data_IF_219598690305
#
_entry.id   IF_219598690305
#
_cell.length_a   1.000
_cell.length_b   1.000
_cell.length_c   1.000
_cell.angle_alpha   90.00
_cell.angle_beta   90.00
_cell.angle_gamma   90.00
#
_symmetry.space_group_name_H-M   'P 1'
#
loop_
_entity.id
_entity.type
_entity.pdbx_description
1 polymer ?
#
# COMPACT_ATOMS: atom_id res chain seq x y z
N UNK A 1 11.65 13.24 -1.02
CA UNK A 1 10.23 13.19 -1.53
C UNK A 1 9.81 12.91 0.06
N UNK A 2 8.71 13.25 0.04
CA UNK A 2 8.17 13.80 1.52
C UNK A 2 7.40 12.48 1.86
N UNK A 3 7.34 11.53 2.69
CA UNK A 3 6.99 10.58 2.93
C UNK A 3 4.91 11.31 3.35
N UNK A 4 4.57 12.24 3.40
CA UNK A 4 3.36 12.77 3.05
C UNK A 4 2.69 12.69 1.91
N UNK A 5 3.31 12.57 0.62
CA UNK A 5 2.66 12.49 -0.60
C UNK A 5 2.17 10.97 -0.48
N UNK A 6 3.38 10.14 -0.20
CA UNK A 6 2.69 8.49 0.12
C UNK A 6 1.91 8.49 0.69
N UNK A 7 1.72 8.94 1.57
CA UNK A 7 0.61 8.96 2.63
C UNK A 7 -0.56 8.89 2.22
N UNK A 8 -0.77 10.19 1.40
CA UNK A 8 -1.81 10.65 0.63
C UNK A 8 -2.19 9.48 -0.32
N UNK A 9 -1.76 9.47 -1.06
CA UNK A 9 -1.88 7.92 -2.06
C UNK A 9 -1.93 6.92 -1.52
N UNK A 10 -1.78 6.78 -0.53
CA UNK A 10 -2.26 5.27 0.13
C UNK A 10 -3.86 5.44 0.53
N UNK A 11 -4.24 6.56 1.14
CA UNK A 11 -5.35 6.75 1.86
C UNK A 11 -6.29 7.16 0.29
N UNK A 12 -5.92 7.44 -0.91
CA UNK A 12 -6.71 7.85 -2.02
C UNK A 12 -6.92 5.93 -2.56
N UNK A 13 -5.74 5.47 -2.61
CA UNK A 13 -6.00 3.47 -2.78
C UNK A 13 -6.74 2.67 -1.73
N UNK A 14 -6.74 2.88 -0.58
CA UNK A 14 -8.05 3.08 0.64
C UNK A 14 -9.07 3.12 0.51
N UNK A 15 -9.93 4.60 -0.14
CA UNK A 15 -10.66 4.42 -0.55
C UNK A 15 -11.23 4.43 -1.79
N UNK A 16 -10.31 4.04 -3.01
CA UNK A 16 -10.87 3.64 -4.51
C UNK A 16 -11.19 2.09 -3.81
N UNK A 17 -10.58 1.63 -3.32
CA UNK A 17 -10.60 -0.47 -3.04
C UNK A 17 -11.76 -0.33 -1.66
N UNK A 18 -12.09 0.53 -1.21
CA UNK A 18 -13.26 0.42 -0.14
C UNK A 18 -14.41 0.77 -1.03
N UNK A 19 -14.54 1.52 -2.27
CA UNK A 19 -15.98 1.96 -2.71
C UNK A 19 -16.42 0.66 -3.88
N UNK A 20 -15.11 -0.13 -3.99
CA UNK A 20 -15.85 -1.82 -4.49
C UNK A 20 -15.99 -2.91 -3.66
N UNK A 21 -15.72 -2.69 -2.32
CA UNK A 21 -16.38 -3.58 -1.30
C UNK A 21 -17.49 -3.30 -0.60
N UNK A 22 -18.31 -3.97 -0.29
CA UNK A 22 -19.39 -4.20 0.47
C UNK A 22 -19.48 -3.18 2.09
N UNK A 23 -20.36 -2.57 2.47
CA UNK A 23 -20.49 -1.98 3.81
C UNK A 23 -19.59 -2.70 4.97
N UNK A 24 -19.90 -3.61 4.59
CA UNK A 24 -19.36 -4.90 6.33
C UNK A 24 -17.56 -4.70 5.68
N UNK A 25 -17.31 -4.86 4.79
CA UNK A 25 -15.54 -5.45 4.41
C UNK A 25 -15.02 -4.20 4.49
N UNK A 26 -15.62 -2.63 4.21
CA UNK A 26 -14.51 -1.52 3.94
C UNK A 26 -14.01 -1.37 5.51
N UNK A 27 -12.87 -0.56 5.07
CA UNK A 27 -11.81 -0.32 6.28
C UNK A 27 -11.85 0.93 6.64
N UNK A 28 -11.40 1.69 7.77
CA UNK A 28 -11.30 2.72 7.80
C UNK A 28 -9.73 3.56 7.11
N UNK A 29 -9.65 5.19 7.11
CA UNK A 29 -8.51 5.74 6.16
C UNK A 29 -7.67 6.13 7.21
N UNK A 30 -7.11 5.75 7.93
CA UNK A 30 -6.16 6.51 8.81
C UNK A 30 -5.18 5.48 8.69
N UNK A 31 -3.95 6.64 9.35
CA UNK A 31 -2.52 6.16 9.59
C UNK A 31 -2.63 4.92 10.18
N UNK A 32 -2.99 4.58 10.89
CA UNK A 32 -3.11 3.71 12.03
C UNK A 32 -3.55 2.01 11.51
N UNK A 33 -4.60 2.58 10.85
CA UNK A 33 -5.29 1.19 10.05
C UNK A 33 -4.92 0.33 9.55
N UNK A 34 -4.84 -1.41 9.97
CA UNK A 34 -4.33 -2.31 9.43
C UNK A 34 -5.02 -2.56 8.10
N UNK A 35 -3.90 -2.78 7.24
CA UNK A 35 -4.53 -3.20 6.15
C UNK A 35 -4.33 -5.22 5.95
N UNK A 36 -3.90 -5.71 7.37
CA UNK A 36 -4.54 -7.17 7.20
C UNK A 36 -5.86 -7.31 7.32
N UNK A 37 -6.57 -6.40 7.47
CA UNK A 37 -8.32 -6.66 7.33
C UNK A 37 -8.61 -6.92 5.84
N UNK A 38 -7.94 -6.48 5.19
CA UNK A 38 -7.92 -6.93 3.77
C UNK A 38 -7.81 -8.70 3.55
N UNK A 39 -8.24 -9.16 2.82
CA UNK A 39 -7.91 -10.48 2.31
C UNK A 39 -7.00 -10.71 1.35
N UNK A 40 -6.56 -11.66 0.86
CA UNK A 40 -5.48 -11.74 0.03
C UNK A 40 -5.37 -10.98 -1.46
N UNK A 41 -6.63 -11.22 -1.77
CA UNK A 41 -7.28 -10.79 -3.03
C UNK A 41 -7.36 -9.36 -3.57
N UNK A 42 -8.03 -8.55 -1.78
CA UNK A 42 -7.89 -7.08 -1.46
C UNK A 42 -6.64 -6.51 -1.19
N UNK A 43 -5.52 -7.22 -0.71
CA UNK A 43 -4.33 -6.87 -0.32
C UNK A 43 -3.79 -6.73 -1.60
N UNK A 44 -4.09 -7.41 -2.70
CA UNK A 44 -2.92 -7.66 -4.01
C UNK A 44 -4.02 -6.34 -4.57
N UNK A 45 -5.53 -6.31 -4.85
CA UNK A 45 -5.56 -5.08 -5.54
C UNK A 45 -5.68 -3.73 -4.95
N UNK A 46 -5.15 -3.77 -3.63
CA UNK A 46 -4.58 -2.54 -2.81
C UNK A 46 -3.51 -2.10 -3.60
N UNK A 47 -2.55 -2.72 -3.69
CA UNK A 47 -1.01 -2.84 -4.23
C UNK A 47 -0.75 -2.42 -5.66
N UNK A 48 -1.40 -2.80 -6.20
CA UNK A 48 -2.10 -2.42 -8.00
C UNK A 48 -2.46 -1.37 -8.11
N UNK A 49 -3.22 -1.04 -7.16
CA UNK A 49 -3.90 0.65 -7.03
C UNK A 49 -2.99 1.72 -6.75
N UNK A 50 -2.19 1.30 -5.35
CA UNK A 50 -0.91 2.10 -5.14
C UNK A 50 0.14 2.30 -5.91
N UNK A 51 0.63 0.99 -7.24
CA UNK A 51 1.66 1.34 -8.11
C UNK A 51 1.07 1.83 -9.27
N UNK A 52 -0.54 2.04 -9.29
CA UNK A 52 -0.95 2.89 -10.40
C UNK A 52 -0.63 4.57 -10.17
N UNK A 53 -1.10 4.93 -8.55
CA UNK A 53 -1.08 6.26 -8.39
C UNK A 53 0.15 6.77 -8.27
N UNK A 54 0.97 5.73 -7.96
CA UNK A 54 2.51 6.49 -7.93
C UNK A 54 2.99 6.57 -9.14
N UNK A 55 2.54 6.00 -10.25
CA UNK A 55 3.07 6.42 -11.76
C UNK A 55 2.63 7.34 -12.15
N UNK A 56 0.69 7.55 -11.66
CA UNK A 56 0.21 8.40 -12.19
C UNK A 56 0.82 10.27 -11.35
N UNK A 57 0.86 9.84 -10.37
CA UNK A 57 0.89 11.15 -9.59
C UNK A 57 2.68 11.48 -9.10
N UNK A 58 3.25 10.70 -8.96
CA UNK A 58 5.16 10.69 -9.19
C UNK A 58 5.86 10.47 -10.42
N UNK A 59 5.27 9.99 -11.22
CA UNK A 59 6.29 9.66 -12.69
C UNK A 59 7.19 8.24 -11.87
N UNK A 60 6.76 7.35 -11.27
CA UNK A 60 7.62 6.44 -10.94
C UNK A 60 6.26 4.95 -10.94
N UNK A 61 7.42 4.49 -12.02
CA UNK A 61 6.96 3.16 -12.09
C UNK A 61 7.90 1.93 -11.11
N UNK A 62 7.02 1.31 -10.20
CA UNK A 62 7.69 0.90 -9.06
C UNK A 62 6.92 -0.81 -9.24
N UNK A 63 7.73 -1.56 -8.82
CA UNK A 63 6.93 -2.80 -8.05
C UNK A 63 7.10 -3.06 -7.29
N UNK A 64 5.76 -3.40 -6.09
CA UNK A 64 5.98 -3.26 -4.70
C UNK A 64 6.04 -4.54 -4.77
N UNK A 65 5.10 -5.60 -5.16
CA UNK A 65 5.02 -7.15 -4.99
C UNK A 65 5.41 -8.34 -6.10
N UNK A 66 6.82 -8.43 -5.89
CA UNK A 66 7.47 -9.06 -6.76
C UNK A 66 7.13 -10.77 -6.52
N UNK A 67 6.09 -11.05 -6.97
CA UNK A 67 6.53 -12.92 -6.69
C UNK A 67 7.70 -13.65 -6.53
N UNK A 68 8.62 -13.08 -7.51
CA UNK A 68 9.94 -13.47 -7.78
C UNK A 68 11.12 -13.05 -6.64
N UNK A 69 10.41 -11.62 -5.22
CA UNK A 69 11.20 -11.34 -4.34
C UNK A 69 11.11 -11.43 -3.38
N UNK A 70 10.31 -12.28 -3.11
CA UNK A 70 10.12 -13.37 -1.03
C UNK A 70 11.65 -13.22 -1.00
N UNK A 71 12.66 -12.40 -0.99
CA UNK A 71 13.66 -12.39 -0.28
C UNK A 71 13.71 -12.55 1.04
N UNK A 72 13.83 -13.85 1.82
CA UNK A 72 14.02 -14.13 3.06
C UNK A 72 14.40 -13.14 4.47
N UNK A 73 15.73 -12.52 3.57
CA UNK A 73 16.40 -11.12 4.33
C UNK A 73 15.47 -10.49 4.73
N UNK A 74 14.49 -9.60 3.83
CA UNK A 74 13.74 -8.19 4.38
C UNK A 74 12.56 -8.99 5.90
N UNK A 75 13.80 -9.26 6.60
CA UNK A 75 13.14 -9.62 8.31
C UNK A 75 13.31 -7.83 8.57
N UNK A 76 12.05 -7.32 8.80
CA UNK A 76 11.50 -6.50 9.55
C UNK A 76 10.25 -6.06 9.11
N UNK A 77 8.97 -6.41 9.61
CA UNK A 77 7.43 -5.33 9.48
C UNK A 77 7.15 -6.34 8.50
N UNK A 78 5.75 -6.98 8.50
CA UNK A 78 5.07 -6.87 7.56
C UNK A 78 4.33 -5.60 7.16
N UNK A 79 4.45 -5.03 5.73
CA UNK A 79 4.45 -4.12 5.51
C UNK A 79 2.89 -3.91 5.45
N UNK A 80 1.64 -4.71 5.59
CA UNK A 80 0.48 -4.52 5.92
C UNK A 80 0.01 -4.48 7.01
N UNK A 81 0.87 -4.24 8.08
CA UNK A 81 0.44 -3.73 9.26
C UNK A 81 -0.60 -2.86 9.40
N UNK A 82 0.02 -1.65 9.00
CA UNK A 82 -0.57 -0.59 9.06
C UNK A 82 -0.95 0.84 7.64
N UNK A 83 -1.55 1.39 7.38
CA UNK A 83 -0.75 2.15 6.19
C UNK A 83 0.07 2.96 6.69
N UNK A 84 0.54 3.44 7.71
CA UNK A 84 2.35 3.97 8.18
C UNK A 84 3.10 2.88 7.78
N UNK A 85 2.74 1.85 8.09
CA UNK A 85 3.84 0.90 8.17
C UNK A 85 4.13 0.61 6.29
N UNK A 86 2.96 0.52 5.68
CA UNK A 86 3.11 0.11 4.41
C UNK A 86 3.95 1.80 3.52
N UNK A 87 3.36 3.04 4.37
CA UNK A 87 4.25 3.88 3.36
C UNK A 87 5.53 4.10 3.71
N UNK A 88 6.02 3.65 4.94
CA UNK A 88 7.79 3.30 5.15
C UNK A 88 8.34 2.54 4.31
N UNK A 89 7.29 1.58 4.40
CA UNK A 89 7.96 0.57 2.77
C UNK A 89 8.13 1.20 1.56
N UNK A 90 7.08 1.53 1.39
CA UNK A 90 6.60 2.44 -0.24
C UNK A 90 8.06 3.78 -0.31
N UNK A 91 8.35 4.39 0.62
CA UNK A 91 9.45 5.34 0.51
C UNK A 91 10.43 4.48 1.01
N UNK A 92 10.75 3.51 0.88
CA UNK A 92 11.89 2.65 1.43
C UNK A 92 12.89 2.56 0.05
N UNK A 93 11.49 1.65 -0.72
CA UNK A 93 12.03 1.10 -2.26
C UNK A 93 12.25 2.40 -3.32
N UNK A 94 11.26 3.93 -2.95
CA UNK A 94 11.38 4.86 -3.91
C UNK A 94 12.65 5.60 -3.61
N UNK A 95 13.31 5.24 -2.24
CA UNK A 95 14.30 6.20 -1.99
C UNK A 95 15.69 5.69 -2.55
N UNK A 96 15.94 3.74 -2.88
CA UNK A 96 17.02 3.74 -3.56
C UNK A 96 16.74 3.80 -4.97
#
# INVERSE_FOLDING_TARGET
>A
MNTENILEILYIAVEDINDTLKKDEKIECSASTSLMHFDSLNQLNFVVEVERLLEERLDKTIILFDASVTDENQSALNPFQSIAAFSQYVAGIIAD
#
